data_IF_620044150028
#
_entry.id   IF_620044150028
#
_cell.length_a   1.000
_cell.length_b   1.000
_cell.length_c   1.000
_cell.angle_alpha   90.00
_cell.angle_beta   90.00
_cell.angle_gamma   90.00
#
_symmetry.space_group_name_H-M   'P 1'
#
loop_
_entity.id
_entity.type
_entity.pdbx_description
1 polymer ?
#
# COMPACT_ATOMS: atom_id res chain seq x y z
N UNK A 1 5.44 -8.17 17.40
CA UNK A 1 4.17 -7.72 16.94
C UNK A 1 3.80 -6.52 17.91
N UNK A 2 3.57 -5.64 17.28
CA UNK A 2 2.99 -4.27 18.03
C UNK A 2 1.10 -5.19 18.12
N UNK A 3 0.47 -4.44 19.45
CA UNK A 3 -0.78 -5.09 19.24
C UNK A 3 -1.69 -4.61 18.41
N UNK A 4 -2.97 -5.03 18.64
CA UNK A 4 -4.24 -4.47 17.67
C UNK A 4 -4.19 -2.70 17.35
N UNK A 5 -4.13 -2.56 16.41
CA UNK A 5 -4.11 -1.65 15.87
C UNK A 5 -4.71 0.33 16.59
N UNK A 6 -4.19 0.62 16.99
CA UNK A 6 -4.74 1.58 18.22
C UNK A 6 -5.09 3.36 17.39
N UNK A 7 -4.30 3.72 16.34
CA UNK A 7 -5.10 4.09 15.15
C UNK A 7 -5.00 3.99 13.79
N UNK A 8 -5.57 4.03 12.66
CA UNK A 8 -5.56 3.84 11.30
C UNK A 8 -5.94 4.87 10.08
N UNK A 9 -4.90 5.16 8.80
CA UNK A 9 -4.62 6.30 8.74
C UNK A 9 -5.01 5.61 6.74
N UNK A 10 -6.24 5.80 6.25
CA UNK A 10 -6.24 5.35 4.83
C UNK A 10 -4.99 5.93 3.87
N UNK A 11 -4.05 5.74 2.44
CA UNK A 11 -3.83 5.81 1.79
C UNK A 11 -3.98 5.10 0.37
N UNK A 12 -4.18 6.32 -0.38
CA UNK A 12 -4.59 5.97 -1.73
C UNK A 12 -3.42 6.15 -2.45
N UNK A 13 -2.85 5.21 -2.97
CA UNK A 13 -1.77 4.73 -4.18
C UNK A 13 -2.12 4.66 -5.81
N UNK A 14 -1.51 5.24 -6.01
CA UNK A 14 -1.23 5.15 -7.71
C UNK A 14 -0.36 6.25 -8.25
N UNK A 15 -0.36 6.15 -9.40
CA UNK A 15 1.47 6.70 -10.43
C UNK A 15 1.79 7.57 -9.88
N UNK A 16 0.53 8.47 -9.35
CA UNK A 16 1.39 9.94 -8.72
C UNK A 16 1.29 10.04 -7.35
N UNK A 17 1.40 8.92 -6.80
CA UNK A 17 2.06 8.64 -5.06
C UNK A 17 1.79 7.04 -5.12
N UNK A 18 3.17 6.81 -4.94
CA UNK A 18 3.59 5.01 -4.98
C UNK A 18 4.19 4.72 -3.79
N UNK A 19 4.93 3.58 -3.87
CA UNK A 19 5.79 3.08 -2.18
C UNK A 19 6.41 3.75 -2.06
N UNK A 20 7.70 4.68 -2.94
CA UNK A 20 8.63 5.19 -2.45
C UNK A 20 7.89 6.59 -2.00
N UNK A 21 6.90 7.31 -2.93
CA UNK A 21 6.21 8.37 -2.17
C UNK A 21 5.91 8.38 -0.69
N UNK A 22 5.04 7.34 -0.59
CA UNK A 22 4.84 6.77 0.96
C UNK A 22 5.77 6.68 2.17
N UNK A 23 6.62 6.27 1.34
CA UNK A 23 8.02 5.95 2.53
C UNK A 23 8.69 6.89 2.60
N UNK A 24 8.71 7.88 1.64
CA UNK A 24 9.23 9.43 2.12
C UNK A 24 8.23 10.68 3.48
N UNK A 25 7.05 9.85 3.35
CA UNK A 25 6.41 10.67 3.81
C UNK A 25 6.24 9.79 5.44
N UNK A 26 6.66 9.04 5.46
CA UNK A 26 6.44 8.03 6.70
C UNK A 26 7.00 8.97 8.03
N UNK A 27 7.91 9.37 8.40
CA UNK A 27 8.22 10.19 9.28
C UNK A 27 7.00 11.35 10.00
N UNK A 28 5.94 11.78 8.82
CA UNK A 28 4.92 12.77 8.88
C UNK A 28 3.92 11.50 10.11
N UNK A 29 3.60 10.41 9.09
CA UNK A 29 2.52 9.79 10.00
C UNK A 29 2.86 9.38 11.23
N UNK A 30 4.65 9.15 11.46
CA UNK A 30 5.00 8.74 13.12
C UNK A 30 4.70 9.91 13.79
N UNK A 31 4.83 11.37 13.47
CA UNK A 31 4.98 12.69 14.10
C UNK A 31 3.54 12.85 14.19
N UNK A 32 2.90 12.24 13.42
CA UNK A 32 0.89 12.38 13.74
C UNK A 32 0.38 11.61 14.81
N UNK A 33 0.97 10.15 14.59
CA UNK A 33 1.01 9.22 16.10
C UNK A 33 -0.35 8.36 15.19
N UNK A 34 -0.03 7.40 13.43
CA UNK A 34 -0.59 7.00 13.11
C UNK A 34 -0.02 5.64 13.84
N UNK A 35 -0.65 4.59 14.19
CA UNK A 35 0.02 3.41 14.22
C UNK A 35 0.06 2.70 13.13
N UNK A 36 -0.65 2.56 11.90
CA UNK A 36 -1.24 1.48 10.72
C UNK A 36 -1.50 2.72 9.75
N UNK A 37 -0.79 1.94 8.91
CA UNK A 37 -1.17 2.59 7.22
C UNK A 37 -2.16 1.61 6.61
N UNK A 38 -3.40 1.86 6.30
CA UNK A 38 -4.08 1.41 5.71
C UNK A 38 -4.15 1.56 4.35
N UNK A 39 -3.64 0.35 3.16
CA UNK A 39 -2.68 0.91 1.73
C UNK A 39 -4.58 0.36 1.13
N UNK A 40 -4.55 1.03 -0.07
CA UNK A 40 -5.69 0.62 -0.90
C UNK A 40 -4.53 -0.54 -1.88
N UNK A 41 -5.72 -1.54 -2.93
CA UNK A 41 -4.96 -2.40 -3.42
C UNK A 41 -3.87 -2.20 -4.23
N UNK A 42 -3.16 -3.43 -4.16
CA UNK A 42 -1.74 -3.05 -4.55
C UNK A 42 -1.37 -4.11 -5.84
N UNK A 43 -2.29 -5.40 -6.24
CA UNK A 43 -2.16 -6.17 -6.87
C UNK A 43 -2.22 -5.23 -8.19
N UNK A 44 -1.97 -6.36 -9.39
CA UNK A 44 -1.33 -5.33 -10.58
C UNK A 44 -2.54 -5.28 -11.40
N UNK A 45 -3.29 -4.26 -11.74
CA UNK A 45 -5.05 -3.65 -12.37
C UNK A 45 -4.30 -2.76 -13.41
N UNK A 46 -5.95 -3.16 -14.12
CA UNK A 46 -5.92 -2.53 -15.76
C UNK A 46 -5.19 -0.76 -16.08
N UNK A 47 -4.19 -1.09 -16.83
CA UNK A 47 -3.45 0.35 -17.16
C UNK A 47 -4.19 2.20 -17.43
N UNK A 48 -3.53 2.64 -16.40
CA UNK A 48 -4.53 4.15 -15.81
C UNK A 48 -5.42 3.82 -14.51
N UNK A 49 -4.95 2.29 -13.97
CA UNK A 49 -6.20 2.46 -12.44
C UNK A 49 -5.57 3.55 -11.88
N UNK A 50 -6.17 4.16 -10.91
CA UNK A 50 -5.83 5.13 -10.08
C UNK A 50 -6.40 4.54 -8.38
N UNK A 51 -7.14 3.64 -8.72
CA UNK A 51 -7.46 3.16 -7.25
C UNK A 51 -7.20 1.40 -7.14
N UNK A 52 -6.77 0.79 -7.94
CA UNK A 52 -6.75 -0.65 -8.16
C UNK A 52 -7.42 -1.96 -7.85
N UNK A 53 -8.87 -1.61 -7.44
CA UNK A 53 -9.98 -2.49 -7.60
C UNK A 53 -10.28 -3.11 -8.81
N UNK A 54 -9.81 -2.99 -9.54
CA UNK A 54 -9.54 -3.60 -11.38
C UNK A 54 -8.66 -4.23 -11.21
N UNK A 55 -8.27 -5.07 -10.62
CA UNK A 55 -7.25 -6.18 -10.72
C UNK A 55 -7.33 -7.20 -11.28
N UNK A 56 -6.13 -7.25 -12.81
CA UNK A 56 -6.62 -8.19 -13.15
C UNK A 56 -4.99 -9.62 -13.48
N UNK A 57 -4.12 -9.23 -12.49
CA UNK A 57 -3.42 -10.55 -11.99
C UNK A 57 -3.27 -10.22 -10.42
N UNK A 58 -3.81 -11.70 -9.75
CA UNK A 58 -3.23 -11.60 -8.84
C UNK A 58 -2.01 -12.26 -8.21
N UNK A 59 -0.93 -12.46 -8.85
CA UNK A 59 0.37 -13.21 -8.89
C UNK A 59 1.31 -12.23 -8.69
N UNK A 60 0.73 -10.79 -9.21
CA UNK A 60 1.65 -9.82 -8.83
C UNK A 60 1.52 -8.23 -7.90
N UNK A 61 2.25 -7.98 -7.69
CA UNK A 61 2.03 -6.90 -6.96
C UNK A 61 2.34 -5.74 -8.09
N UNK A 62 1.69 -4.70 -8.42
CA UNK A 62 1.89 -3.38 -9.76
C UNK A 62 3.03 -2.94 -9.56
N UNK A 63 3.58 -2.89 -10.27
CA UNK A 63 4.81 -2.44 -11.80
C UNK A 63 4.89 -1.09 -11.15
N UNK A 64 3.87 -0.03 -11.26
CA UNK A 64 3.26 0.83 -11.21
C UNK A 64 3.81 1.80 -9.72
N UNK A 65 3.31 0.75 -9.07
CA UNK A 65 4.12 1.26 -7.58
C UNK A 65 4.79 0.90 -7.12
N UNK A 66 5.66 0.55 -7.80
CA UNK A 66 6.89 0.22 -7.61
C UNK A 66 7.48 -1.20 -7.29
N UNK A 67 6.13 -2.30 -7.81
CA UNK A 67 6.21 -3.81 -7.68
C UNK A 67 6.38 -4.52 -6.25
N UNK A 68 6.89 -5.85 -6.14
CA UNK A 68 7.74 -6.82 -4.94
C UNK A 68 8.70 -6.00 -4.22
N UNK A 69 9.67 -5.66 -4.66
CA UNK A 69 10.89 -5.15 -4.30
C UNK A 69 10.61 -3.67 -3.35
N UNK A 70 9.96 -2.77 -3.88
CA UNK A 70 9.33 -1.70 -3.53
C UNK A 70 8.63 -1.68 -2.36
N UNK A 71 7.32 -2.39 -2.47
CA UNK A 71 6.74 -2.93 -1.29
C UNK A 71 7.32 -3.45 0.02
N UNK A 72 8.31 -4.29 -0.60
CA UNK A 72 9.57 -4.50 1.32
C UNK A 72 10.35 -3.46 1.17
N UNK A 73 10.48 -2.75 0.84
CA UNK A 73 11.52 -1.45 1.19
C UNK A 73 10.65 -0.73 1.92
N UNK A 74 9.33 -0.20 1.89
CA UNK A 74 8.11 0.44 2.28
C UNK A 74 8.33 -0.52 3.23
N UNK A 75 7.24 -1.83 3.57
CA UNK A 75 7.45 -2.56 4.66
C UNK A 75 8.29 -2.52 5.79
N UNK A 76 9.94 -2.86 5.32
CA UNK A 76 10.60 -2.47 6.43
C UNK A 76 10.57 -1.19 6.74
N UNK A 77 10.55 -0.12 6.27
CA UNK A 77 10.86 1.17 6.50
C UNK A 77 9.62 1.34 7.57
N UNK A 78 8.38 0.89 6.95
CA UNK A 78 7.75 1.26 8.26
C UNK A 78 7.57 0.37 9.76
N UNK A 79 8.17 -0.92 9.38
CA UNK A 79 8.11 -1.40 10.67
C UNK A 79 9.94 -0.65 11.23
N UNK A 80 10.53 -0.34 11.05
CA UNK A 80 11.81 0.66 11.77
C UNK A 80 11.41 1.70 12.29
N UNK A 81 9.92 2.48 11.93
CA UNK A 81 9.27 3.74 12.19
C UNK A 81 8.18 3.44 13.47
N UNK A 82 8.40 1.87 13.52
CA UNK A 82 7.11 1.56 14.26
C UNK A 82 5.75 1.30 13.45
N UNK A 83 5.50 1.69 12.12
CA UNK A 83 4.40 1.62 11.38
C UNK A 83 4.18 0.55 11.50
N UNK A 84 2.52 -0.26 11.26
CA UNK A 84 1.97 -1.11 11.11
C UNK A 84 1.61 -0.87 9.58
N UNK A 85 1.42 -2.08 8.50
CA UNK A 85 0.75 -2.44 7.47
C UNK A 85 -0.91 -3.13 7.34
N UNK A 86 -1.78 -2.52 6.98
CA UNK A 86 -3.07 -3.04 6.67
C UNK A 86 -3.38 -3.20 5.21
N UNK A 87 -3.71 -4.36 4.09
CA UNK A 87 -3.89 -4.24 2.77
C UNK A 87 -5.36 -4.31 2.76
N UNK A 88 -5.79 -3.97 1.48
CA UNK A 88 -6.83 -3.83 1.06
C UNK A 88 -6.74 -4.67 -0.09
N UNK A 89 -7.81 -6.15 0.14
CA UNK A 89 -7.78 -6.92 -0.99
C UNK A 89 -9.08 -7.33 -1.24
N UNK A 90 -9.01 -7.54 -2.98
CA UNK A 90 -10.09 -7.56 -3.78
C UNK A 90 -10.32 -9.00 -3.97
N UNK A 91 -11.18 -9.77 -3.52
CA UNK A 91 -10.99 -11.20 -3.29
C UNK A 91 -12.45 -11.67 -4.51
N UNK A 92 -13.46 -10.57 -4.43
CA UNK A 92 -14.54 -11.00 -5.36
C UNK A 92 -14.17 -11.17 -6.94
N UNK A 93 -13.57 -9.97 -7.09
CA UNK A 93 -13.70 -10.25 -8.83
C UNK A 93 -12.11 -9.55 -9.46
N UNK A 94 -12.61 -9.58 -10.49
CA UNK A 94 -11.17 -9.33 -11.38
C UNK A 94 -11.42 -8.57 -12.49
N UNK A 95 -10.88 -7.60 -13.49
CA UNK A 95 -11.42 -7.14 -14.93
C UNK A 95 -10.67 -7.82 -16.15
N UNK A 96 -11.97 -7.88 -17.03
CA UNK A 96 -11.50 -8.16 -18.14
C UNK A 96 -10.69 -7.47 -19.60
N UNK A 97 -9.62 -7.42 -19.96
CA UNK A 97 -8.99 -6.70 -20.46
C UNK A 97 -9.41 -6.78 -21.77
#
# INVERSE_FOLDING_TARGET
>A
MKGLPDSIYRVQLNSGFTFSDLEESLPYFRRLGVSHLYLSPIMEAAKGSTHFYNTYDFTAISSVLGGENGFEALALRCQQLGLGLILDIVPNHMTIL
#
